data_IF_548831468387
#
_entry.id   IF_548831468387
#
_cell.length_a   1.000
_cell.length_b   1.000
_cell.length_c   1.000
_cell.angle_alpha   90.00
_cell.angle_beta   90.00
_cell.angle_gamma   90.00
#
_symmetry.space_group_name_H-M   'P 1'
#
loop_
_entity.id
_entity.type
_entity.pdbx_description
1 polymer ?
#
# COMPACT_ATOMS: atom_id res chain seq x y z
N UNK A 1 7.10 36.22 -0.78
CA UNK A 1 7.99 35.25 -1.08
C UNK A 1 8.42 34.38 -0.17
N UNK A 2 7.69 34.25 0.79
CA UNK A 2 7.83 33.59 1.84
C UNK A 2 7.10 32.26 2.22
N UNK A 3 6.16 32.67 2.32
CA UNK A 3 5.04 31.80 2.16
C UNK A 3 4.83 30.70 1.11
N UNK A 4 5.44 30.93 -0.16
CA UNK A 4 5.02 29.41 -1.08
C UNK A 4 6.21 29.01 -1.11
N UNK A 5 7.25 29.15 -0.22
CA UNK A 5 8.28 28.15 -0.28
C UNK A 5 7.79 27.43 1.19
N UNK A 6 7.31 28.10 2.58
CA UNK A 6 7.09 27.36 3.42
C UNK A 6 6.07 26.53 2.92
N UNK A 7 5.06 27.03 2.20
CA UNK A 7 4.01 25.79 1.68
C UNK A 7 4.54 24.47 1.14
N UNK A 8 5.57 24.86 -0.11
CA UNK A 8 6.11 23.65 -0.94
C UNK A 8 6.52 22.58 0.21
N UNK A 9 7.48 22.72 1.25
CA UNK A 9 8.37 22.47 2.16
C UNK A 9 6.98 21.71 3.55
N UNK A 10 6.02 22.47 3.88
CA UNK A 10 4.92 21.70 4.44
C UNK A 10 4.40 20.51 3.80
N UNK A 11 4.30 20.50 2.25
CA UNK A 11 3.66 19.28 1.41
C UNK A 11 4.25 18.34 1.18
N UNK A 12 5.62 18.61 1.26
CA UNK A 12 6.97 17.38 0.70
C UNK A 12 6.42 17.06 1.78
N UNK A 13 6.69 17.71 3.29
CA UNK A 13 7.26 17.18 4.58
C UNK A 13 5.79 16.14 4.62
N UNK A 14 4.61 16.37 4.79
CA UNK A 14 3.31 15.64 4.86
C UNK A 14 2.78 14.73 4.20
N UNK A 15 3.40 14.51 3.09
CA UNK A 15 3.48 13.80 1.98
C UNK A 15 4.86 12.62 2.12
N UNK A 16 5.83 12.91 2.40
CA UNK A 16 7.02 11.99 2.73
C UNK A 16 6.27 11.21 4.18
N UNK A 17 5.93 12.17 5.31
CA UNK A 17 5.18 11.11 6.61
C UNK A 17 4.27 10.38 6.15
N UNK A 18 3.15 11.01 5.43
CA UNK A 18 2.47 9.93 5.20
C UNK A 18 2.67 8.88 4.20
N UNK A 19 3.61 8.57 3.66
CA UNK A 19 3.66 7.62 2.72
C UNK A 19 4.46 6.54 3.81
N UNK A 20 5.53 7.50 4.80
CA UNK A 20 6.09 6.35 6.06
C UNK A 20 4.94 5.72 6.88
N UNK A 21 3.75 6.43 7.51
CA UNK A 21 3.10 6.23 7.83
C UNK A 21 1.93 4.90 7.22
N UNK A 22 1.61 5.32 5.95
CA UNK A 22 0.71 4.33 5.26
C UNK A 22 1.76 2.93 4.68
N UNK A 23 3.51 2.91 4.71
CA UNK A 23 4.12 1.79 4.38
C UNK A 23 4.09 1.22 5.80
N UNK A 24 4.66 1.40 6.92
CA UNK A 24 5.26 0.88 8.27
C UNK A 24 4.30 0.73 8.88
N UNK A 25 3.19 1.69 9.27
CA UNK A 25 2.20 1.56 10.68
C UNK A 25 0.62 1.18 10.05
N UNK A 26 0.48 1.88 9.08
CA UNK A 26 -0.97 1.75 8.42
C UNK A 26 -0.83 1.14 7.16
N UNK A 27 -0.54 -0.42 6.88
CA UNK A 27 -1.19 -1.05 5.63
C UNK A 27 -2.41 -1.05 5.19
N UNK A 28 -2.96 0.31 4.38
CA UNK A 28 -4.22 0.36 3.91
C UNK A 28 -4.47 -0.38 2.86
N UNK A 29 -5.90 -1.17 3.44
CA UNK A 29 -6.47 -2.29 3.05
C UNK A 29 -6.20 -2.27 1.10
N UNK A 30 -6.27 -0.75 0.97
CA UNK A 30 -5.92 -0.26 -0.42
C UNK A 30 -4.74 -0.98 -0.99
N UNK A 31 -3.65 -1.16 -0.71
CA UNK A 31 -2.29 -1.82 -1.08
C UNK A 31 -2.10 -2.92 -0.84
N UNK A 32 -3.41 -3.50 -0.22
CA UNK A 32 -3.91 -5.26 -0.61
C UNK A 32 -4.08 -5.04 -1.94
N UNK A 33 -2.99 -4.85 -2.99
CA UNK A 33 -3.43 -5.56 -4.60
C UNK A 33 -4.09 -7.00 -4.01
N UNK A 34 -5.51 -6.98 -4.24
CA UNK A 34 -6.16 -8.28 -4.51
C UNK A 34 -4.78 -9.13 -4.35
N UNK A 35 -4.30 -10.01 -3.76
CA UNK A 35 -3.99 -11.07 -3.88
C UNK A 35 -4.29 -11.64 -5.30
N UNK A 36 -3.74 -11.88 -5.99
CA UNK A 36 -4.42 -12.19 -7.43
C UNK A 36 -4.30 -14.03 -7.32
N UNK A 37 -5.45 -14.25 -6.77
CA UNK A 37 -5.42 -15.71 -6.22
C UNK A 37 -4.01 -16.11 -6.55
N UNK A 38 -3.10 -15.89 -6.10
CA UNK A 38 -1.80 -16.19 -6.31
C UNK A 38 -2.21 -17.85 -6.62
N UNK A 39 -2.01 -18.25 -7.06
CA UNK A 39 -2.29 -20.30 -7.91
C UNK A 39 -0.75 -20.77 -7.34
N UNK A 40 -0.63 -20.65 -6.10
CA UNK A 40 0.24 -21.07 -5.24
C UNK A 40 -0.09 -22.54 -5.60
N UNK A 41 1.00 -22.92 -6.45
CA UNK A 41 1.00 -24.67 -6.03
C UNK A 41 1.16 -25.61 -4.45
N UNK A 42 0.20 -26.04 -4.56
CA UNK A 42 -0.50 -26.40 -2.74
C UNK A 42 -1.60 -25.63 -2.59
N UNK A 43 -2.20 -25.06 -2.84
CA UNK A 43 -3.81 -24.85 -2.61
C UNK A 43 -5.02 -26.36 -2.93
N UNK A 44 -4.77 -27.26 -2.03
CA UNK A 44 -5.70 -28.75 -2.14
C UNK A 44 -6.98 -28.18 -2.78
N UNK A 45 -7.64 -27.58 -4.07
CA UNK A 45 -8.63 -28.14 -4.44
C UNK A 45 -8.77 -28.99 -5.50
N UNK A 46 -8.61 -30.04 -5.10
CA UNK A 46 -7.84 -31.35 -5.59
C UNK A 46 -9.87 -31.71 -6.22
N UNK A 47 -10.12 -30.78 -7.50
CA UNK A 47 -11.42 -31.11 -8.15
C UNK A 47 -11.12 -32.51 -9.07
N UNK A 48 -11.41 -33.64 -7.96
CA UNK A 48 -11.33 -35.46 -8.15
C UNK A 48 -12.72 -35.44 -8.28
N UNK A 49 -13.46 -34.95 -9.05
CA UNK A 49 -14.93 -35.47 -9.28
C UNK A 49 -14.46 -36.94 -10.36
N UNK A 50 -14.40 -38.43 -9.50
CA UNK A 50 -14.76 -39.68 -10.04
C UNK A 50 -15.82 -40.09 -8.92
#
# INVERSE_FOLDING_TARGET
>A
MELIQHILVFITFLTAVGYLITKFVWKPAFLKKKAQKEKACGMSDCGCSH
#
